data_IF_261888190253
#
_entry.id   IF_261888190253
#
_cell.length_a   1.000
_cell.length_b   1.000
_cell.length_c   1.000
_cell.angle_alpha   90.00
_cell.angle_beta   90.00
_cell.angle_gamma   90.00
#
_symmetry.space_group_name_H-M   'P 1'
#
loop_
_entity.id
_entity.type
_entity.pdbx_description
1 polymer ?
#
# COMPACT_ATOMS: atom_id res chain seq x y z
N UNK A 1 -2.80 -24.16 6.68
CA UNK A 1 -1.92 -23.14 6.46
C UNK A 1 -2.52 -22.16 6.21
N UNK A 2 -2.53 -20.96 6.55
CA UNK A 2 -2.78 -19.92 6.16
C UNK A 2 -2.08 -19.02 4.85
N UNK A 3 -2.60 -18.94 3.94
CA UNK A 3 -2.34 -18.66 2.61
C UNK A 3 -2.17 -16.70 2.85
N UNK A 4 -0.89 -16.60 2.78
CA UNK A 4 -0.51 -15.22 2.20
C UNK A 4 -0.97 -14.27 1.28
N UNK A 5 -1.24 -13.23 1.99
CA UNK A 5 -2.02 -11.90 0.71
C UNK A 5 -1.14 -12.13 -0.43
N UNK A 6 -1.67 -12.66 -1.46
CA UNK A 6 -1.25 -12.28 -2.96
C UNK A 6 -0.96 -10.90 -3.30
N UNK A 7 0.42 -10.71 -4.14
CA UNK A 7 0.70 -9.00 -4.68
C UNK A 7 -0.14 -8.17 -4.86
N UNK A 8 -0.69 -8.66 -5.53
CA UNK A 8 -1.73 -8.22 -6.59
C UNK A 8 -2.81 -7.60 -5.20
N UNK A 9 -3.35 -7.84 -4.40
CA UNK A 9 -4.07 -7.68 -3.58
C UNK A 9 -3.26 -6.51 -2.65
N UNK A 10 -2.62 -7.01 -2.08
CA UNK A 10 -1.42 -5.24 -1.71
C UNK A 10 -1.36 -4.56 -2.63
N UNK A 11 -1.32 -4.45 -3.81
CA UNK A 11 -0.70 -3.55 -5.22
C UNK A 11 -2.36 -2.46 -4.72
N UNK A 12 -3.34 -3.25 -5.18
CA UNK A 12 -4.56 -3.04 -5.23
C UNK A 12 -4.71 -1.88 -4.13
N UNK A 13 -4.74 -2.24 -3.07
CA UNK A 13 -4.89 -1.28 -1.62
C UNK A 13 -4.02 -0.63 -1.53
N UNK A 14 -2.45 -0.45 -1.97
CA UNK A 14 -1.80 0.30 -1.75
C UNK A 14 -2.03 2.08 -3.22
N UNK A 15 -2.53 1.08 -4.13
CA UNK A 15 -3.45 2.00 -5.01
C UNK A 15 -4.06 3.17 -4.67
N UNK A 16 -5.47 2.40 -3.99
CA UNK A 16 -6.62 2.90 -3.73
C UNK A 16 -6.43 4.08 -2.38
N UNK A 17 -4.91 3.64 -1.60
CA UNK A 17 -4.75 4.28 -0.14
C UNK A 17 -3.50 5.79 -0.91
N UNK A 18 -2.83 5.39 -1.98
CA UNK A 18 -2.18 6.37 -2.66
C UNK A 18 -2.96 7.25 -3.58
N UNK A 19 -4.00 7.00 -3.95
CA UNK A 19 -4.77 7.37 -5.03
C UNK A 19 -5.74 9.05 -4.04
N UNK A 20 -6.18 8.23 -2.45
CA UNK A 20 -6.67 8.89 -1.80
C UNK A 20 -6.29 10.16 -0.89
N UNK A 21 -4.96 9.79 -1.15
CA UNK A 21 -3.97 11.13 -0.87
C UNK A 21 -3.80 12.08 -1.93
N UNK A 22 -3.92 11.61 -3.19
CA UNK A 22 -3.50 12.37 -4.44
C UNK A 22 -5.15 13.40 -4.23
N UNK A 23 -6.03 12.85 -4.03
CA UNK A 23 -6.96 13.32 -3.96
C UNK A 23 -6.95 14.53 -2.83
N UNK A 24 -6.47 14.39 -1.68
CA UNK A 24 -6.59 15.55 -0.42
C UNK A 24 -5.33 16.24 -0.71
N UNK A 25 -4.68 16.71 -2.10
CA UNK A 25 -3.98 17.15 -2.29
C UNK A 25 -1.87 16.92 -1.34
N UNK A 26 -2.26 15.86 -0.49
CA UNK A 26 -0.96 15.20 0.32
C UNK A 26 -0.02 14.18 -0.79
N UNK A 27 -0.56 14.64 -2.13
CA UNK A 27 1.04 13.40 -2.69
C UNK A 27 0.40 14.52 -4.34
N UNK A 28 1.50 15.10 -4.77
CA UNK A 28 1.24 14.85 -6.33
C UNK A 28 1.46 13.27 -6.97
N UNK A 29 0.62 13.49 -7.90
CA UNK A 29 0.05 12.77 -9.41
C UNK A 29 1.46 12.06 -9.69
N UNK A 30 2.36 12.29 -9.72
CA UNK A 30 3.80 12.33 -10.66
C UNK A 30 4.23 11.26 -9.71
N UNK A 31 4.37 11.72 -8.30
CA UNK A 31 4.97 10.60 -7.25
C UNK A 31 4.18 9.29 -6.36
N UNK A 32 2.77 9.35 -7.19
CA UNK A 32 2.16 8.07 -6.92
C UNK A 32 2.76 6.85 -7.16
N UNK A 33 2.75 6.88 -8.24
CA UNK A 33 3.78 5.09 -8.79
C UNK A 33 4.53 5.08 -8.33
N UNK A 34 5.88 5.76 -7.45
CA UNK A 34 6.77 5.24 -6.83
C UNK A 34 6.32 5.40 -5.20
N UNK A 35 5.35 6.05 -4.78
CA UNK A 35 4.69 5.81 -3.45
C UNK A 35 4.04 3.73 -3.41
N UNK A 36 3.30 4.03 -4.33
CA UNK A 36 2.55 2.70 -4.38
C UNK A 36 3.82 1.17 -4.57
N UNK A 37 4.53 1.31 -5.60
CA UNK A 37 5.71 1.14 -5.55
C UNK A 37 6.43 0.35 -4.51
N UNK A 38 6.61 1.08 -3.39
CA UNK A 38 7.84 1.59 -2.27
C UNK A 38 6.60 0.76 -1.03
N UNK A 39 5.21 1.04 -0.92
CA UNK A 39 4.35 0.62 -0.38
C UNK A 39 4.22 -0.99 -0.59
N UNK A 40 3.92 -1.31 -1.63
CA UNK A 40 3.67 -2.66 -1.99
C UNK A 40 4.77 -3.62 -2.12
N UNK A 41 6.33 -3.02 -1.95
CA UNK A 41 7.35 -4.26 -1.95
C UNK A 41 7.40 -3.82 -0.26
N UNK A 42 7.40 -3.16 0.33
CA UNK A 42 6.99 -3.65 1.80
C UNK A 42 6.17 -3.88 2.33
N UNK A 43 4.96 -4.24 2.04
CA UNK A 43 4.26 -4.60 2.52
C UNK A 43 4.49 -6.19 2.44
N UNK A 44 4.63 -6.54 0.78
CA UNK A 44 4.43 -7.57 0.48
C UNK A 44 5.66 -8.82 1.23
N UNK A 45 6.89 -7.89 1.67
CA UNK A 45 8.21 -8.43 2.30
C UNK A 45 7.93 -9.41 3.66
N UNK A 46 6.79 -8.66 4.31
CA UNK A 46 6.18 -8.51 5.65
C UNK A 46 5.23 -10.04 5.92
N UNK A 47 5.11 -10.48 4.65
CA UNK A 47 4.45 -12.12 4.78
C UNK A 47 3.24 -12.34 5.40
N UNK A 48 1.93 -10.72 5.47
CA UNK A 48 0.64 -10.76 5.75
C UNK A 48 -0.03 -11.64 5.16
N UNK A 49 -1.11 -12.24 6.67
CA UNK A 49 -1.85 -13.47 6.38
C UNK A 49 -3.12 -12.31 6.26
N UNK A 50 -3.27 -11.93 7.45
CA UNK A 50 -4.43 -11.58 7.78
C UNK A 50 -4.57 -9.92 7.04
N UNK A 51 -6.25 -9.61 6.20
CA UNK A 51 -6.26 -8.33 5.36
C UNK A 51 -6.50 -7.46 6.27
N UNK A 52 -7.02 -7.55 7.67
CA UNK A 52 -6.73 -6.06 8.55
C UNK A 52 -5.59 -5.69 8.60
N UNK A 53 -4.65 -6.68 8.87
CA UNK A 53 -3.51 -6.07 9.15
C UNK A 53 -2.59 -5.85 8.19
N UNK A 54 -2.81 -6.08 6.87
CA UNK A 54 -2.54 -5.58 5.51
C UNK A 54 -3.13 -4.18 5.17
N UNK A 55 -4.17 -3.98 5.59
CA UNK A 55 -4.74 -2.65 5.35
C UNK A 55 -4.08 -1.59 6.35
N UNK A 56 -3.95 -2.10 7.55
CA UNK A 56 -3.20 -1.04 8.34
C UNK A 56 -1.84 -0.81 8.00
N UNK A 57 -1.18 -1.84 7.58
CA UNK A 57 0.47 -1.79 7.13
C UNK A 57 0.39 -0.82 5.67
N UNK A 58 -0.44 -1.19 5.24
CA UNK A 58 -0.43 -0.11 3.74
C UNK A 58 -0.76 1.45 3.83
N UNK A 59 -1.93 1.42 4.92
CA UNK A 59 -2.13 3.07 5.16
C UNK A 59 -0.89 3.34 5.82
N UNK A 60 -0.11 2.93 6.32
CA UNK A 60 1.13 3.33 7.30
C UNK A 60 2.48 3.43 6.46
N UNK A 61 2.47 2.66 5.42
CA UNK A 61 3.54 2.53 4.23
C UNK A 61 3.18 3.57 3.53
N UNK A 62 2.30 3.93 3.03
CA UNK A 62 1.78 5.04 1.85
C UNK A 62 2.08 5.95 2.55
N UNK A 63 1.71 6.68 3.86
CA UNK A 63 1.66 7.96 4.24
C UNK A 63 3.25 8.23 4.73
N UNK A 64 4.26 7.20 5.11
CA UNK A 64 5.55 7.16 5.48
C UNK A 64 6.40 7.64 4.24
N UNK A 65 5.81 6.95 3.18
CA UNK A 65 6.54 7.45 2.01
C UNK A 65 5.58 8.54 0.60
N UNK A 66 4.57 9.04 0.97
CA UNK A 66 4.04 10.14 0.82
C UNK A 66 4.61 11.46 1.02
#
# INVERSE_FOLDING_TARGET
MAKEIKKKAIKKASTKAAMKLVKKNDLKKKKAAGVIKKATKKVAKKGLTSKKKMKTAVKKAVKKAA
#
